data_IF_682896926643
#
_entry.id   IF_682896926643
#
_cell.length_a   1.000
_cell.length_b   1.000
_cell.length_c   1.000
_cell.angle_alpha   90.00
_cell.angle_beta   90.00
_cell.angle_gamma   90.00
#
_symmetry.space_group_name_H-M   'P 1'
#
loop_
_entity.id
_entity.type
_entity.pdbx_description
1 polymer ?
#
# COMPACT_ATOMS: atom_id res chain seq x y z
N UNK A 1 -1.97 15.55 24.06
CA UNK A 1 -3.43 15.74 23.72
C UNK A 1 -4.44 15.89 24.32
N UNK A 2 -4.66 15.55 25.42
CA UNK A 2 -5.52 15.61 26.79
C UNK A 2 -5.48 16.82 27.59
N UNK A 3 -4.21 17.35 27.57
CA UNK A 3 -3.93 18.32 28.12
C UNK A 3 -4.37 19.64 27.70
N UNK A 4 -4.21 20.48 28.54
CA UNK A 4 -4.40 22.14 28.10
C UNK A 4 -3.03 22.83 28.43
N UNK A 5 -2.70 22.25 29.35
CA UNK A 5 -1.50 22.86 29.68
C UNK A 5 -0.03 21.59 29.86
N UNK A 6 0.62 21.46 29.24
CA UNK A 6 1.93 20.37 29.01
C UNK A 6 2.71 21.25 29.66
N UNK A 7 3.36 20.90 31.02
CA UNK A 7 4.79 20.69 31.56
C UNK A 7 5.93 19.69 31.09
N UNK A 8 6.58 20.35 30.41
CA UNK A 8 7.62 19.65 29.53
C UNK A 8 8.87 19.65 30.42
N UNK A 9 8.90 18.43 31.20
CA UNK A 9 9.75 18.48 32.36
C UNK A 9 11.56 17.66 32.02
N UNK A 10 12.25 18.94 31.79
CA UNK A 10 13.33 18.59 30.95
C UNK A 10 15.09 18.79 32.22
N UNK A 11 16.07 18.26 32.46
CA UNK A 11 17.06 18.10 32.93
C UNK A 11 18.58 19.00 32.48
N UNK A 12 18.42 19.93 33.37
CA UNK A 12 19.82 20.75 33.13
C UNK A 12 19.39 21.69 32.04
N UNK A 13 19.25 21.33 30.19
CA UNK A 13 19.87 22.33 29.53
C UNK A 13 18.24 21.74 28.59
N UNK A 14 18.00 22.40 27.26
CA UNK A 14 17.26 21.83 26.18
C UNK A 14 18.09 22.01 25.24
N UNK A 15 18.44 20.43 24.74
CA UNK A 15 19.23 19.64 23.94
C UNK A 15 18.01 19.51 22.34
N UNK A 16 19.07 19.35 21.29
CA UNK A 16 18.25 19.25 20.26
C UNK A 16 17.29 17.82 19.42
N UNK A 17 17.88 17.06 20.94
CA UNK A 17 17.51 15.60 20.95
C UNK A 17 16.03 15.85 21.49
N UNK A 18 15.98 16.81 22.79
CA UNK A 18 14.70 16.97 23.32
C UNK A 18 13.48 17.67 22.38
N UNK A 19 14.08 18.51 21.55
CA UNK A 19 13.03 18.60 20.37
C UNK A 19 13.04 18.43 19.25
N UNK A 20 13.80 17.10 18.85
CA UNK A 20 13.03 16.20 18.47
C UNK A 20 12.74 15.14 18.97
N UNK A 21 12.24 14.83 19.81
CA UNK A 21 11.37 13.91 19.99
C UNK A 21 9.85 14.46 20.52
N UNK A 22 10.07 16.07 21.07
CA UNK A 22 9.11 16.71 21.15
C UNK A 22 7.86 16.90 19.30
N UNK A 23 8.90 17.24 18.75
CA UNK A 23 8.31 17.39 17.14
C UNK A 23 7.47 15.40 17.25
N UNK A 24 8.38 14.30 17.50
CA UNK A 24 7.85 13.31 16.79
C UNK A 24 6.44 12.90 17.54
N UNK A 25 6.39 13.67 19.06
CA UNK A 25 5.40 13.02 19.62
C UNK A 25 3.98 14.12 19.44
N UNK A 26 4.34 15.29 19.34
CA UNK A 26 3.04 15.85 18.43
C UNK A 26 2.58 15.58 17.11
N UNK A 27 3.99 14.91 16.60
CA UNK A 27 3.44 14.71 15.17
C UNK A 27 2.23 13.44 15.28
N UNK A 28 2.45 12.68 15.91
CA UNK A 28 2.08 11.70 16.28
C UNK A 28 0.47 11.55 17.39
N UNK A 29 0.44 12.78 17.84
CA UNK A 29 -0.53 13.72 18.66
C UNK A 29 -1.67 13.79 17.29
N UNK A 30 -1.05 14.84 16.64
CA UNK A 30 -1.53 15.54 15.44
C UNK A 30 -2.22 13.82 14.19
N UNK A 31 -1.78 13.10 14.19
CA UNK A 31 -1.87 12.36 12.78
C UNK A 31 -2.97 11.62 13.91
N UNK A 32 -3.35 11.69 15.40
CA UNK A 32 -4.42 10.88 15.73
C UNK A 32 -5.95 12.17 15.64
N UNK A 33 -5.31 12.83 15.35
CA UNK A 33 -6.39 14.66 15.63
C UNK A 33 -7.08 14.61 14.04
N UNK A 34 -8.20 15.15 14.07
CA UNK A 34 -8.90 15.46 12.77
C UNK A 34 -8.03 16.90 11.80
N UNK A 35 -8.22 16.83 11.05
CA UNK A 35 -7.51 17.72 10.21
C UNK A 35 -8.07 19.46 10.26
N UNK A 36 -7.11 20.05 10.88
CA UNK A 36 -8.14 21.31 11.41
C UNK A 36 -7.07 22.66 11.07
N UNK A 37 -7.62 23.76 10.70
CA UNK A 37 -6.73 24.86 10.56
C UNK A 37 -6.24 25.32 11.80
N UNK A 38 -6.83 25.11 12.51
CA UNK A 38 -6.35 26.16 14.14
C UNK A 38 -4.66 24.73 14.43
N UNK A 39 -4.00 25.62 16.00
CA UNK A 39 -3.49 24.82 16.48
C UNK A 39 -3.97 24.16 16.71
N UNK A 40 -2.98 22.94 17.33
CA UNK A 40 -3.76 21.38 17.91
C UNK A 40 -3.79 21.53 19.52
N UNK A 41 -2.72 22.09 19.81
CA UNK A 41 -2.71 22.37 21.48
C UNK A 41 -2.32 23.80 21.76
N UNK A 42 -2.96 24.27 23.09
CA UNK A 42 -3.08 25.23 24.09
C UNK A 42 -1.54 25.51 24.31
N UNK A 43 -1.07 24.71 25.16
CA UNK A 43 -0.40 25.89 26.55
C UNK A 43 1.05 25.00 26.48
N UNK A 44 2.13 25.12 26.01
CA UNK A 44 3.50 24.17 26.39
C UNK A 44 4.53 25.01 27.23
N UNK A 45 4.87 24.44 28.76
CA UNK A 45 5.42 25.20 29.53
C UNK A 45 7.05 24.25 29.50
N UNK A 46 8.20 24.79 29.00
CA UNK A 46 9.28 23.77 29.24
C UNK A 46 9.79 24.34 30.77
N UNK A 47 10.01 23.22 31.35
CA UNK A 47 10.12 23.47 32.99
C UNK A 47 11.62 22.57 32.81
N UNK A 48 13.09 23.54 32.96
CA UNK A 48 14.27 23.05 33.20
C UNK A 48 14.80 22.86 34.64
N UNK A 49 15.39 21.73 35.07
CA UNK A 49 15.54 21.04 36.06
C UNK A 49 16.84 21.52 36.31
N UNK A 50 17.76 21.98 37.46
CA UNK A 50 18.58 21.88 37.60
C UNK A 50 19.39 23.00 37.01
N UNK A 51 18.87 23.94 36.58
CA UNK A 51 19.28 24.64 35.83
C UNK A 51 20.75 25.44 36.30
N UNK A 52 22.30 25.25 35.55
CA UNK A 52 23.12 25.53 36.77
C UNK A 52 23.85 26.72 36.50
N UNK A 53 23.29 27.44 35.75
CA UNK A 53 23.53 29.14 34.85
C UNK A 53 23.11 30.13 34.99
N UNK A 54 22.66 30.64 36.18
CA UNK A 54 21.94 31.73 36.57
C UNK A 54 22.14 33.10 36.22
N UNK A 55 23.81 33.01 36.44
CA UNK A 55 24.01 34.40 35.62
C UNK A 55 24.43 34.32 34.11
N UNK A 56 23.73 33.57 33.64
CA UNK A 56 23.56 33.98 32.02
C UNK A 56 21.86 34.08 31.52
N UNK A 57 21.34 33.67 32.98
CA UNK A 57 19.88 33.52 32.33
C UNK A 57 19.43 33.23 34.02
N UNK A 58 18.43 34.31 34.81
CA UNK A 58 18.32 34.31 35.59
C UNK A 58 17.33 32.92 35.93
N UNK A 59 16.66 32.82 37.02
CA UNK A 59 15.70 31.58 37.38
C UNK A 59 14.39 32.03 37.27
N UNK A 60 13.38 31.35 37.50
CA UNK A 60 12.18 31.76 37.21
C UNK A 60 11.88 31.93 35.80
N UNK A 61 10.42 32.31 35.22
CA UNK A 61 9.58 32.44 34.00
C UNK A 61 10.35 33.56 32.66
N UNK A 62 11.37 34.87 33.57
CA UNK A 62 11.43 35.41 32.72
C UNK A 62 13.01 35.19 32.01
N UNK A 63 13.47 34.69 33.28
CA UNK A 63 14.65 34.49 32.63
C UNK A 63 15.26 33.00 31.52
N UNK A 64 13.83 32.16 31.83
CA UNK A 64 13.33 30.97 30.93
C UNK A 64 13.07 31.27 30.07
N UNK A 65 12.03 32.35 29.78
CA UNK A 65 11.60 32.71 28.06
C UNK A 65 12.66 33.70 27.52
N UNK A 66 13.40 34.61 27.71
CA UNK A 66 14.70 34.93 27.25
C UNK A 66 15.57 33.81 26.65
N UNK A 67 15.81 32.94 27.72
CA UNK A 67 16.71 31.37 27.39
C UNK A 67 15.94 30.74 26.03
N UNK A 68 14.61 30.76 25.96
CA UNK A 68 13.66 29.71 25.12
C UNK A 68 13.64 30.22 23.75
N UNK A 69 13.75 31.58 24.06
CA UNK A 69 13.56 32.64 22.88
C UNK A 69 14.67 32.33 22.12
N UNK A 70 15.88 32.71 22.63
CA UNK A 70 17.07 32.84 21.82
C UNK A 70 17.42 30.87 21.59
N UNK A 71 17.13 29.79 22.04
CA UNK A 71 17.16 28.63 21.63
C UNK A 71 15.92 28.18 20.50
N UNK A 72 14.81 28.69 20.40
CA UNK A 72 13.72 28.72 19.04
C UNK A 72 13.71 29.38 18.36
N UNK A 73 15.20 30.37 18.40
CA UNK A 73 15.17 31.17 17.24
C UNK A 73 15.17 31.11 15.92
N UNK A 74 14.95 30.68 14.76
CA UNK A 74 14.77 30.03 13.67
C UNK A 74 16.05 30.97 12.72
N UNK A 75 16.80 30.81 12.90
CA UNK A 75 18.01 31.99 12.04
C UNK A 75 18.02 31.44 10.69
N UNK A 76 18.38 31.46 9.50
CA UNK A 76 18.31 31.15 7.93
C UNK A 76 19.73 30.75 7.55
N UNK A 77 21.00 30.95 8.18
CA UNK A 77 22.03 29.97 9.00
C UNK A 77 21.93 28.63 9.02
N UNK A 78 20.98 28.41 9.43
CA UNK A 78 20.66 27.00 10.40
C UNK A 78 20.23 26.19 9.12
N UNK A 79 21.20 24.56 9.51
CA UNK A 79 20.56 23.72 8.90
C UNK A 79 18.69 23.58 8.73
N UNK A 80 18.18 22.94 7.66
CA UNK A 80 17.39 22.89 7.36
C UNK A 80 16.09 22.46 8.16
N UNK A 81 16.68 21.15 8.84
CA UNK A 81 15.86 20.12 9.41
C UNK A 81 15.55 20.77 10.82
N UNK A 82 17.06 21.22 11.42
CA UNK A 82 16.91 22.07 12.66
C UNK A 82 15.97 23.40 12.68
N UNK A 83 15.71 23.96 11.30
CA UNK A 83 14.71 25.23 11.33
C UNK A 83 13.27 24.57 11.15
N UNK A 84 12.98 23.33 10.70
CA UNK A 84 11.69 22.77 10.40
C UNK A 84 11.26 21.80 11.75
N UNK A 85 12.22 21.59 12.48
CA UNK A 85 12.04 21.02 14.10
C UNK A 85 11.14 22.22 14.85
N UNK A 86 11.99 23.65 14.80
CA UNK A 86 11.23 25.08 15.79
C UNK A 86 9.92 25.18 14.89
N UNK A 87 10.14 25.22 13.43
CA UNK A 87 8.75 25.88 13.06
C UNK A 87 7.35 24.98 12.86
N UNK A 88 7.38 23.61 13.89
CA UNK A 88 6.58 22.44 13.77
C UNK A 88 6.25 22.47 15.07
N UNK A 89 7.33 22.99 16.13
CA UNK A 89 6.58 23.59 17.60
C UNK A 89 6.37 24.20 17.67
N UNK A 90 6.50 25.55 16.99
CA UNK A 90 5.44 26.57 16.60
C UNK A 90 4.01 26.69 16.12
N UNK A 91 3.96 25.81 15.37
CA UNK A 91 2.98 25.31 14.60
C UNK A 91 1.86 24.83 15.76
N UNK A 92 2.51 23.76 16.56
CA UNK A 92 1.78 23.15 17.31
C UNK A 92 1.11 23.59 18.72
N UNK A 93 1.63 24.40 19.35
CA UNK A 93 1.08 25.06 20.48
C UNK A 93 0.98 26.85 20.35
N UNK A 94 -0.21 27.19 21.26
CA UNK A 94 -0.63 28.37 20.99
C UNK A 94 0.26 29.46 21.98
N UNK A 95 0.54 28.62 23.28
CA UNK A 95 1.54 29.70 23.73
C UNK A 95 2.25 28.42 24.21
N UNK A 96 3.93 29.45 24.17
CA UNK A 96 5.12 28.28 24.75
C UNK A 96 5.78 29.44 25.56
N UNK A 97 5.84 28.70 26.88
CA UNK A 97 6.67 29.65 27.62
C UNK A 97 7.60 28.43 28.58
N UNK A 98 8.78 28.93 29.15
CA UNK A 98 9.87 28.21 29.77
C UNK A 98 9.99 28.68 31.44
N UNK A 99 10.20 28.02 32.15
CA UNK A 99 10.69 28.29 33.63
C UNK A 99 12.16 27.53 33.90
N UNK A 100 13.36 28.37 34.78
CA UNK A 100 14.57 27.56 35.16
C UNK A 100 14.08 27.34 36.40
N UNK A 101 14.11 26.30 36.88
CA UNK A 101 14.37 26.10 38.29
C UNK A 101 15.48 25.65 38.33
N UNK A 102 15.94 26.09 40.18
CA UNK A 102 17.60 25.70 40.64
C UNK A 102 17.52 24.18 40.65
N UNK A 103 18.90 23.27 41.05
CA UNK A 103 18.96 22.09 41.50
C UNK A 103 18.07 22.07 43.44
N UNK A 104 17.95 21.23 43.47
CA UNK A 104 16.94 21.10 44.66
C UNK A 104 17.77 20.80 46.41
N UNK A 105 19.27 20.47 45.89
CA UNK A 105 20.26 20.25 46.38
C UNK A 105 21.18 18.78 46.61
N UNK A 106 21.96 18.65 46.99
CA UNK A 106 22.38 17.44 47.29
C UNK A 106 21.85 16.58 47.46
N UNK A 107 21.27 16.81 48.97
CA UNK A 107 19.98 16.26 50.19
C UNK A 107 19.25 15.23 49.60
N UNK A 108 18.55 16.13 48.47
CA UNK A 108 17.24 15.53 47.73
C UNK A 108 17.99 14.36 46.76
N UNK A 109 18.73 14.87 45.98
CA UNK A 109 19.22 14.43 44.66
C UNK A 109 20.12 13.14 45.28
N UNK A 110 21.10 12.65 46.50
CA UNK A 110 21.49 11.67 46.37
C UNK A 110 21.24 10.66 47.59
N UNK A 111 20.17 11.21 48.35
CA UNK A 111 19.63 10.60 49.42
C UNK A 111 18.46 9.29 49.64
N UNK A 112 18.28 8.37 49.61
CA UNK A 112 17.37 7.23 49.44
C UNK A 112 16.63 7.21 50.38
N UNK A 113 16.65 8.01 51.77
CA UNK A 113 15.81 8.19 52.73
C UNK A 113 15.51 9.87 52.79
N UNK A 114 15.41 10.16 51.57
CA UNK A 114 14.71 11.60 51.64
C UNK A 114 13.14 11.49 51.35
N UNK A 115 12.32 12.21 51.93
CA UNK A 115 10.98 12.07 52.64
C UNK A 115 10.23 13.50 52.03
N UNK A 116 10.96 14.29 51.40
CA UNK A 116 9.73 15.39 50.91
C UNK A 116 9.71 16.51 51.75
N UNK A 117 10.45 16.59 52.82
CA UNK A 117 10.54 17.54 54.00
C UNK A 117 11.30 18.97 53.71
N UNK A 118 10.57 19.85 54.01
CA UNK A 118 11.44 21.63 52.99
C UNK A 118 12.48 21.67 53.95
N UNK A 119 12.64 21.11 55.19
CA UNK A 119 14.26 21.79 55.44
C UNK A 119 15.64 20.98 54.84
N UNK A 120 15.41 20.10 54.06
CA UNK A 120 16.27 19.77 53.32
C UNK A 120 16.56 19.60 52.17
N UNK A 121 15.44 20.61 51.57
CA UNK A 121 15.20 21.71 49.92
C UNK A 121 16.06 22.80 50.19
N UNK A 122 16.79 23.13 49.45
CA UNK A 122 17.66 23.86 49.01
C UNK A 122 16.58 25.22 48.84
N UNK A 123 16.73 26.73 49.61
CA UNK A 123 16.18 27.70 49.73
C UNK A 123 15.81 28.49 48.76
N UNK A 124 16.82 28.10 47.36
CA UNK A 124 16.23 29.29 46.50
C UNK A 124 15.91 28.09 45.46
N UNK A 125 15.27 26.76 45.71
CA UNK A 125 14.76 26.55 44.56
C UNK A 125 13.38 26.05 45.74
N UNK A 126 13.30 26.52 46.94
CA UNK A 126 11.69 26.74 47.36
C UNK A 126 11.24 28.15 46.83
N UNK A 127 12.03 29.29 47.03
CA UNK A 127 11.49 30.67 46.28
C UNK A 127 11.12 30.54 44.77
N UNK A 128 11.83 29.67 44.22
CA UNK A 128 11.01 29.61 42.71
C UNK A 128 10.22 28.47 42.36
N UNK A 129 9.90 27.78 43.48
CA UNK A 129 8.72 26.69 43.20
C UNK A 129 7.68 27.57 43.64
N UNK A 130 7.51 28.15 44.69
CA UNK A 130 6.86 29.15 44.96
C UNK A 130 5.81 30.30 43.72
N UNK A 131 6.92 30.37 43.25
CA UNK A 131 6.37 31.33 42.28
C UNK A 131 6.26 30.28 40.86
N UNK A 132 6.36 29.30 40.99
CA UNK A 132 5.98 28.63 39.86
C UNK A 132 4.67 27.65 39.86
N UNK A 133 4.36 27.51 40.90
CA UNK A 133 3.19 26.42 41.18
C UNK A 133 1.66 27.60 41.05
N UNK A 134 1.14 29.01 41.51
CA UNK A 134 0.57 29.64 41.17
C UNK A 134 0.63 30.39 39.89
N UNK A 135 2.11 30.31 38.95
CA UNK A 135 1.60 30.47 37.74
C UNK A 135 1.13 29.15 37.05
N UNK A 136 1.21 28.03 37.17
CA UNK A 136 0.46 26.91 36.55
C UNK A 136 -0.91 26.66 37.19
N UNK A 137 -1.19 26.75 38.69
CA UNK A 137 -2.49 26.52 38.91
C UNK A 137 -3.22 27.55 39.33
N UNK A 138 -3.00 28.93 39.64
CA UNK A 138 -3.58 29.86 40.55
C UNK A 138 -4.99 29.86 38.98
N UNK A 139 -6.35 30.21 39.43
CA UNK A 139 -7.54 30.23 39.24
C UNK A 139 -7.71 31.12 37.45
N UNK A 140 -6.49 32.23 37.76
CA UNK A 140 -6.66 32.90 36.89
C UNK A 140 -5.52 32.58 35.27
N UNK A 141 -4.70 31.47 35.82
CA UNK A 141 -4.09 31.16 34.57
C UNK A 141 -4.36 29.74 34.00
N UNK A 142 -5.80 28.55 34.74
CA UNK A 142 -6.30 27.90 33.94
C UNK A 142 -6.47 28.10 32.91
N UNK A 143 -6.29 27.21 31.76
CA UNK A 143 -6.64 27.02 30.37
C UNK A 143 -7.56 26.07 30.20
N UNK A 144 -8.88 26.64 30.05
CA UNK A 144 -9.84 25.39 29.80
C UNK A 144 -9.61 24.78 28.75
N UNK A 145 -9.88 23.33 28.58
CA UNK A 145 -9.46 22.50 27.10
C UNK A 145 -9.94 22.72 26.10
N UNK A 146 -9.89 22.94 25.10
CA UNK A 146 -10.14 23.29 23.44
C UNK A 146 -9.43 22.05 22.81
N UNK A 147 -10.72 21.68 22.10
CA UNK A 147 -10.54 20.76 20.72
C UNK A 147 -10.98 21.02 19.55
N UNK A 148 -10.47 21.52 18.61
CA UNK A 148 -11.02 21.96 17.48
C UNK A 148 -11.67 23.42 17.42
N UNK A 149 -11.08 24.06 18.29
CA UNK A 149 -11.84 25.55 18.76
C UNK A 149 -13.09 25.28 19.59
N UNK A 150 -13.49 24.13 19.69
CA UNK A 150 -14.50 23.89 21.14
C UNK A 150 -14.01 23.69 22.14
N UNK A 151 -14.61 24.26 23.06
CA UNK A 151 -14.57 23.92 24.85
C UNK A 151 -15.21 22.80 24.83
N UNK A 152 -14.04 21.94 26.26
CA UNK A 152 -14.49 20.26 26.27
C UNK A 152 -14.61 20.15 27.43
N UNK A 153 -16.12 19.89 27.99
CA UNK A 153 -16.34 19.18 28.91
C UNK A 153 -15.74 18.09 29.48
N UNK A 154 -15.72 17.94 31.51
CA UNK A 154 -15.15 16.54 31.69
C UNK A 154 -16.29 15.60 30.95
N UNK A 155 -17.31 15.02 30.68
CA UNK A 155 -17.59 14.40 29.90
C UNK A 155 -16.97 13.70 29.00
N UNK A 156 -17.28 15.03 27.75
CA UNK A 156 -16.64 14.78 26.56
C UNK A 156 -15.25 14.45 26.85
N UNK A 157 -14.17 14.68 27.84
CA UNK A 157 -12.63 14.61 28.10
C UNK A 157 -12.33 12.95 28.28
N UNK A 158 -13.33 12.48 28.66
CA UNK A 158 -13.63 10.58 28.69
C UNK A 158 -14.17 10.17 27.49
N UNK A 159 -14.66 10.86 26.83
CA UNK A 159 -14.51 9.75 25.19
C UNK A 159 -13.63 10.19 24.20
N UNK A 160 -12.91 11.39 24.18
CA UNK A 160 -12.31 11.65 23.58
C UNK A 160 -11.15 10.76 23.92
N UNK A 161 -10.54 10.76 25.44
CA UNK A 161 -9.87 9.45 25.85
C UNK A 161 -9.73 8.32 25.26
N UNK A 162 -11.12 7.53 25.40
CA UNK A 162 -11.59 6.10 24.68
C UNK A 162 -11.12 6.22 23.69
N UNK A 163 -12.04 7.70 22.63
CA UNK A 163 -11.21 7.26 21.09
C UNK A 163 -10.13 7.47 20.44
N UNK A 164 -8.92 8.49 21.47
CA UNK A 164 -7.55 8.61 21.12
C UNK A 164 -7.02 6.68 21.73
N UNK A 165 -7.42 6.48 22.81
CA UNK A 165 -6.99 4.96 23.09
C UNK A 165 -7.41 3.69 21.71
N UNK A 166 -8.13 4.10 21.51
CA UNK A 166 -9.07 3.25 20.00
C UNK A 166 -7.95 2.93 19.36
N UNK A 167 -7.25 4.40 18.84
CA UNK A 167 -6.57 4.53 18.03
C UNK A 167 -5.23 4.19 17.94
N UNK A 168 -5.09 4.29 19.38
CA UNK A 168 -3.19 4.08 19.34
C UNK A 168 -3.11 2.12 19.58
N UNK A 169 -4.57 1.43 19.75
CA UNK A 169 -4.13 0.52 19.89
C UNK A 169 -4.55 -0.26 18.45
N UNK A 170 -5.47 0.70 17.80
CA UNK A 170 -5.18 0.24 16.01
C UNK A 170 -3.66 -0.27 15.07
N UNK A 171 -3.47 -0.45 14.14
CA UNK A 171 -2.54 -0.76 13.53
C UNK A 171 -2.31 0.23 12.08
N UNK A 172 -3.27 1.71 12.46
CA UNK A 172 -3.60 2.51 11.74
C UNK A 172 -2.38 3.53 11.47
N UNK A 173 -2.37 3.65 12.98
CA UNK A 173 -0.79 5.06 13.03
C UNK A 173 0.73 4.15 12.95
N UNK A 174 1.50 4.66 11.78
CA UNK A 174 2.39 4.30 12.14
C UNK A 174 3.46 3.89 13.31
N UNK A 175 3.75 2.88 13.61
CA UNK A 175 4.87 2.62 14.79
C UNK A 175 5.88 4.09 15.03
N UNK A 176 5.85 3.98 16.25
CA UNK A 176 7.40 4.92 16.34
C UNK A 176 8.24 4.04 16.38
N UNK A 177 9.11 4.33 15.22
CA UNK A 177 10.89 3.50 15.60
C UNK A 177 11.86 4.67 15.63
N UNK A 178 12.92 3.97 16.31
CA UNK A 178 14.52 4.52 16.38
C UNK A 178 15.04 4.82 15.10
N UNK A 179 15.08 6.46 14.95
CA UNK A 179 16.24 7.09 13.68
C UNK A 179 16.59 6.38 13.05
N UNK A 180 17.58 5.17 13.80
CA UNK A 180 18.01 4.32 12.98
C UNK A 180 17.20 3.36 11.94
N UNK A 181 16.20 2.61 12.83
CA UNK A 181 15.57 1.78 12.15
C UNK A 181 14.85 2.60 10.99
N UNK A 182 14.26 3.83 10.94
CA UNK A 182 13.38 4.40 9.86
C UNK A 182 13.90 4.73 9.11
N UNK A 183 15.54 5.27 9.14
CA UNK A 183 16.71 5.33 7.99
C UNK A 183 17.11 4.31 7.58
N UNK A 184 17.60 3.08 8.37
CA UNK A 184 17.65 1.73 7.87
C UNK A 184 16.30 0.95 6.54
N UNK A 185 14.84 1.43 7.40
CA UNK A 185 13.74 1.32 6.48
C UNK A 185 13.42 1.70 5.20
N UNK A 186 13.70 3.30 4.96
CA UNK A 186 14.01 3.69 4.14
C UNK A 186 15.10 3.45 3.35
N UNK A 187 15.95 3.47 3.41
CA UNK A 187 17.26 3.10 2.93
C UNK A 187 17.19 1.88 2.45
N UNK A 188 16.81 1.05 2.24
CA UNK A 188 16.32 -0.41 2.35
C UNK A 188 14.93 -0.95 1.11
N UNK A 189 14.09 0.15 1.15
CA UNK A 189 12.93 0.30 0.42
C UNK A 189 13.46 1.12 -0.81
N UNK A 190 14.22 2.20 -0.40
CA UNK A 190 14.39 3.06 -1.88
C UNK A 190 15.33 1.76 -2.50
N UNK A 191 16.32 1.09 -2.03
CA UNK A 191 17.22 0.50 -2.92
C UNK A 191 16.34 -0.66 -3.13
N UNK A 192 15.36 -1.58 -2.88
CA UNK A 192 14.46 -2.04 -3.90
C UNK A 192 13.70 -1.75 -4.32
N UNK A 193 13.11 -0.84 -4.78
CA UNK A 193 12.53 -0.18 -5.69
C UNK A 193 13.47 0.17 -6.74
N UNK A 194 14.52 0.94 -6.63
CA UNK A 194 15.22 1.20 -7.28
C UNK A 194 16.05 -0.22 -8.31
N UNK A 195 16.51 -1.04 -7.58
CA UNK A 195 16.92 -2.39 -8.21
C UNK A 195 15.52 -3.15 -9.22
N UNK A 196 14.29 -3.34 -8.77
CA UNK A 196 13.13 -3.42 -9.23
C UNK A 196 12.77 -2.61 -10.38
N UNK A 197 12.62 -1.40 -10.27
CA UNK A 197 12.77 -0.40 -11.69
C UNK A 197 13.92 -0.97 -13.11
N UNK A 198 15.44 -0.92 -12.31
CA UNK A 198 16.14 -1.55 -13.38
C UNK A 198 15.85 -3.00 -13.68
N UNK A 199 15.40 -3.62 -12.72
CA UNK A 199 14.83 -4.94 -13.32
C UNK A 199 13.39 -4.97 -14.96
N UNK A 200 12.87 -4.44 -14.25
CA UNK A 200 11.36 -4.08 -14.94
C UNK A 200 12.25 -3.93 -16.12
N UNK A 201 13.22 -2.17 -16.31
CA UNK A 201 13.55 -1.89 -17.86
C UNK A 201 14.66 -2.84 -18.66
N UNK A 202 15.04 -3.32 -18.02
CA UNK A 202 16.10 -4.32 -18.42
C UNK A 202 14.88 -5.46 -18.99
N UNK A 203 13.99 -6.01 -18.63
CA UNK A 203 13.32 -6.74 -18.90
C UNK A 203 12.54 -6.59 -20.30
N UNK A 204 11.62 -5.32 -20.41
CA UNK A 204 11.18 -4.24 -21.09
C UNK A 204 11.73 -4.34 -22.65
N UNK A 205 13.28 -3.81 -22.22
CA UNK A 205 14.41 -4.44 -23.57
C UNK A 205 14.36 -5.66 -23.79
N UNK A 206 14.17 -6.68 -23.29
CA UNK A 206 14.08 -8.24 -24.40
C UNK A 206 13.09 -7.81 -24.59
N UNK A 207 11.63 -7.62 -23.98
CA UNK A 207 10.27 -8.73 -24.07
C UNK A 207 9.15 -7.91 -24.05
N UNK A 208 9.71 -6.83 -24.09
CA UNK A 208 8.59 -5.41 -23.76
C UNK A 208 7.94 -5.38 -25.52
N UNK A 209 6.52 -4.73 -25.17
CA UNK A 209 5.87 -4.85 -26.75
C UNK A 209 6.16 -4.52 -28.01
N UNK A 210 7.74 -3.44 -28.00
CA UNK A 210 7.69 -3.68 -29.42
C UNK A 210 9.07 -4.74 -29.60
N UNK A 211 9.32 -5.71 -28.96
CA UNK A 211 10.23 -6.50 -29.42
C UNK A 211 9.63 -8.28 -29.49
N UNK A 212 10.15 -8.88 -30.30
CA UNK A 212 9.34 -10.05 -31.08
C UNK A 212 9.52 -10.94 -29.69
N UNK A 213 8.30 -12.32 -30.08
CA UNK A 213 8.40 -13.27 -29.06
C UNK A 213 9.97 -14.15 -29.01
N UNK A 214 10.40 -14.42 -27.59
CA UNK A 214 11.36 -14.96 -27.22
C UNK A 214 10.89 -16.13 -26.52
N UNK A 215 11.41 -17.24 -27.02
CA UNK A 215 11.72 -18.76 -26.53
C UNK A 215 11.53 -19.05 -25.17
N UNK A 216 10.97 -19.51 -24.13
CA UNK A 216 10.68 -19.53 -22.99
C UNK A 216 11.93 -20.25 -21.88
N UNK A 217 12.69 -20.84 -22.78
CA UNK A 217 14.06 -21.18 -22.20
C UNK A 217 15.18 -19.95 -22.11
N UNK A 218 15.28 -19.16 -23.48
CA UNK A 218 15.94 -18.36 -23.52
C UNK A 218 15.93 -16.98 -22.23
N UNK A 219 14.12 -17.11 -22.52
CA UNK A 219 13.39 -15.77 -21.32
C UNK A 219 13.29 -16.08 -19.81
N UNK A 220 13.62 -17.38 -19.80
CA UNK A 220 13.87 -17.61 -18.15
C UNK A 220 15.53 -17.41 -17.96
N UNK A 221 16.53 -17.78 -19.05
CA UNK A 221 18.13 -17.37 -18.83
C UNK A 221 18.37 -15.82 -19.02
N UNK A 222 17.28 -14.89 -19.42
CA UNK A 222 17.51 -13.92 -19.42
C UNK A 222 16.85 -13.36 -18.07
N UNK A 223 15.92 -13.64 -17.48
CA UNK A 223 15.25 -13.68 -16.15
C UNK A 223 16.33 -13.94 -15.02
N UNK A 224 17.13 -14.59 -15.33
CA UNK A 224 17.84 -15.40 -14.28
C UNK A 224 19.13 -14.32 -14.02
N UNK A 225 19.62 -13.85 -15.30
CA UNK A 225 20.64 -13.18 -15.34
C UNK A 225 20.38 -11.57 -14.75
N UNK A 226 19.26 -11.21 -15.55
CA UNK A 226 18.92 -9.67 -15.08
C UNK A 226 18.48 -9.46 -13.58
N UNK A 227 17.86 -10.48 -12.58
CA UNK A 227 17.45 -10.99 -11.69
C UNK A 227 19.07 -10.95 -10.49
N UNK A 228 19.41 -11.53 -10.83
CA UNK A 228 21.11 -11.68 -10.48
C UNK A 228 21.54 -10.32 -10.16
N UNK A 229 21.40 -9.74 -11.39
CA UNK A 229 22.25 -8.15 -11.59
C UNK A 229 21.50 -6.95 -10.69
N UNK A 230 20.21 -7.18 -10.82
CA UNK A 230 19.57 -6.45 -9.65
C UNK A 230 19.73 -6.43 -8.42
N UNK A 231 19.81 -7.96 -7.83
CA UNK A 231 20.05 -7.98 -6.53
C UNK A 231 21.94 -7.73 -6.44
N UNK A 232 22.61 -7.94 -7.16
CA UNK A 232 23.71 -7.36 -7.05
C UNK A 232 23.84 -5.87 -6.85
N UNK A 233 23.46 -4.99 -7.13
CA UNK A 233 23.15 -3.80 -7.33
C UNK A 233 22.40 -3.18 -5.87
N UNK A 234 21.09 -4.02 -5.39
CA UNK A 234 20.87 -4.11 -4.30
C UNK A 234 21.91 -4.16 -3.23
N UNK A 235 22.68 -5.08 -3.17
CA UNK A 235 23.63 -5.60 -2.18
C UNK A 235 24.55 -4.47 -1.96
N UNK A 236 25.24 -3.95 -3.09
CA UNK A 236 25.87 -2.86 -3.93
C UNK A 236 25.71 -1.32 -3.25
N UNK A 237 24.75 -1.41 -2.95
CA UNK A 237 24.26 0.20 -1.99
C UNK A 237 24.59 -0.04 -0.76
N UNK A 238 25.18 0.96 -0.26
CA UNK A 238 25.36 1.03 1.42
C UNK A 238 24.31 0.95 2.53
N UNK A 239 23.65 0.55 2.97
CA UNK A 239 22.53 0.58 3.21
C UNK A 239 22.52 0.49 5.05
N UNK A 240 21.90 0.94 5.99
CA UNK A 240 21.79 0.67 7.85
C UNK A 240 20.74 0.15 7.94
N UNK A 241 21.38 -0.61 9.26
CA UNK A 241 20.30 -1.52 9.51
C UNK A 241 20.84 -3.24 9.61
N UNK A 242 22.14 -3.34 8.99
CA UNK A 242 22.92 -4.95 9.26
C UNK A 242 22.59 -5.77 8.13
N UNK A 243 23.39 -7.03 8.18
CA UNK A 243 22.86 -8.10 7.06
C UNK A 243 21.40 -8.85 6.94
N UNK A 244 21.25 -8.66 8.52
CA UNK A 244 19.62 -9.91 8.50
C UNK A 244 18.68 -8.83 8.08
N UNK A 245 18.87 -7.84 8.43
CA UNK A 245 17.69 -6.86 8.37
C UNK A 245 17.23 -6.29 6.74
N UNK A 246 18.58 -6.53 6.13
CA UNK A 246 18.56 -6.50 4.44
C UNK A 246 18.22 -7.55 4.04
N UNK A 247 18.19 -8.60 4.80
CA UNK A 247 17.97 -9.94 4.08
C UNK A 247 16.34 -9.80 3.38
N UNK A 248 15.54 -9.67 4.39
CA UNK A 248 14.36 -9.54 4.50
C UNK A 248 13.49 -8.68 3.17
N UNK A 249 14.36 -7.59 3.21
CA UNK A 249 14.56 -6.95 1.59
C UNK A 249 14.55 -7.45 0.74
N UNK A 250 15.90 -8.13 0.47
CA UNK A 250 16.22 -9.49 -0.66
C UNK A 250 15.22 -10.15 -0.80
N UNK A 251 14.76 -10.54 -0.10
CA UNK A 251 13.55 -11.66 -0.09
C UNK A 251 12.29 -11.02 -0.67
N UNK A 252 12.13 -10.07 -0.08
CA UNK A 252 10.70 -9.22 -1.07
C UNK A 252 11.18 -8.91 -2.39
N UNK A 253 12.06 -8.08 -2.76
CA UNK A 253 12.62 -8.06 -3.89
C UNK A 253 12.93 -8.66 -4.99
N UNK A 254 12.99 -10.20 -4.28
CA UNK A 254 12.93 -11.42 -5.35
C UNK A 254 11.75 -11.85 -5.23
N UNK A 255 11.17 -11.75 -4.56
CA UNK A 255 9.50 -12.25 -4.69
C UNK A 255 9.07 -11.15 -5.95
N UNK A 256 8.92 -9.85 -5.71
CA UNK A 256 8.35 -9.07 -6.65
C UNK A 256 8.96 -8.86 -7.88
N UNK A 257 10.00 -9.47 -8.03
CA UNK A 257 10.78 -9.63 -9.77
C UNK A 257 10.12 -11.11 -9.76
N UNK A 258 9.94 -11.57 -9.48
CA UNK A 258 9.39 -13.29 -9.88
C UNK A 258 7.91 -13.36 -10.36
N UNK A 259 7.05 -12.08 -9.56
CA UNK A 259 5.53 -11.79 -9.66
C UNK A 259 5.63 -11.11 -11.14
N UNK A 260 6.58 -10.02 -11.27
CA UNK A 260 7.01 -9.35 -12.30
C UNK A 260 6.72 -10.31 -13.76
N UNK A 261 7.64 -10.91 -13.58
CA UNK A 261 8.62 -12.31 -14.51
C UNK A 261 7.19 -13.03 -14.74
N UNK A 262 6.34 -13.36 -13.84
CA UNK A 262 5.11 -14.10 -14.36
C UNK A 262 4.21 -13.21 -15.60
N UNK A 263 4.12 -11.96 -15.28
CA UNK A 263 3.47 -10.87 -16.09
C UNK A 263 4.57 -10.88 -17.40
N UNK A 264 5.63 -10.80 -17.02
CA UNK A 264 6.66 -10.88 -18.66
C UNK A 264 5.67 -12.04 -19.76
N UNK A 265 6.35 -13.06 -18.89
CA UNK A 265 5.48 -14.58 -19.31
C UNK A 265 4.37 -14.28 -19.98
N UNK A 266 3.51 -14.23 -19.50
CA UNK A 266 1.90 -13.61 -20.00
C UNK A 266 2.43 -13.14 -21.32
N UNK A 267 3.01 -11.82 -21.10
CA UNK A 267 2.98 -10.82 -22.25
C UNK A 267 3.69 -11.30 -23.52
N UNK A 268 4.75 -11.82 -23.19
CA UNK A 268 5.25 -12.73 -24.25
C UNK A 268 4.84 -13.79 -24.58
N UNK A 269 4.04 -14.59 -24.02
CA UNK A 269 2.98 -15.65 -24.92
C UNK A 269 2.14 -14.96 -25.85
N UNK A 270 1.51 -14.07 -25.31
CA UNK A 270 0.55 -13.60 -26.19
C UNK A 270 0.89 -12.92 -27.29
N UNK A 271 2.04 -12.42 -27.47
CA UNK A 271 3.56 -12.77 -28.86
C UNK A 271 3.21 -13.88 -30.16
N UNK A 272 2.56 -14.47 -29.07
CA UNK A 272 3.19 -16.41 -29.96
C UNK A 272 2.17 -16.55 -31.21
N UNK A 273 2.92 -15.88 -32.65
CA UNK A 273 2.14 -16.00 -34.06
C UNK A 273 1.81 -17.17 -34.39
N UNK A 274 2.33 -18.20 -33.60
CA UNK A 274 2.00 -19.91 -33.94
C UNK A 274 0.85 -19.93 -33.57
N UNK A 275 0.30 -19.12 -32.24
CA UNK A 275 -1.57 -19.67 -31.84
C UNK A 275 -2.36 -18.61 -32.73
N UNK A 276 -1.90 -17.97 -32.74
CA UNK A 276 -2.93 -16.83 -33.71
C UNK A 276 -3.25 -17.66 -34.83
N UNK A 277 -1.76 -18.04 -36.09
CA UNK A 277 -1.93 -17.93 -37.09
C UNK A 277 -2.73 -19.93 -37.66
N UNK A 278 -2.49 -20.75 -36.41
CA UNK A 278 -3.10 -21.71 -36.44
C UNK A 278 -4.92 -21.97 -36.67
N UNK A 279 -5.92 -21.12 -36.39
CA UNK A 279 -6.63 -21.51 -36.70
C UNK A 279 -7.11 -20.79 -37.94
N UNK A 280 -6.63 -19.85 -38.54
CA UNK A 280 -6.59 -19.35 -40.19
C UNK A 280 -5.90 -20.39 -41.06
N UNK A 281 -4.61 -21.01 -40.64
CA UNK A 281 -4.05 -21.82 -41.53
C UNK A 281 -5.22 -23.18 -41.74
N UNK A 282 -5.53 -23.92 -40.56
CA UNK A 282 -6.39 -24.76 -40.34
C UNK A 282 -7.71 -24.42 -41.22
N UNK A 283 -8.58 -23.60 -41.30
CA UNK A 283 -9.85 -23.12 -41.82
C UNK A 283 -9.13 -23.43 -43.59
N UNK A 284 -8.24 -22.45 -43.72
CA UNK A 284 -7.79 -23.00 -45.30
C UNK A 284 -7.35 -23.80 -45.73
N UNK A 285 -6.91 -24.68 -44.76
CA UNK A 285 -6.41 -26.18 -45.54
C UNK A 285 -7.52 -26.96 -45.64
N UNK A 286 -8.71 -26.82 -44.95
CA UNK A 286 -9.95 -27.48 -44.86
C UNK A 286 -10.89 -26.69 -45.86
N UNK A 287 -10.97 -25.41 -46.20
CA UNK A 287 -11.63 -25.05 -47.64
C UNK A 287 -10.58 -25.25 -48.69
N UNK A 288 -9.58 -25.55 -48.82
CA UNK A 288 -8.51 -26.24 -50.01
C UNK A 288 -8.95 -27.48 -50.78
N UNK A 289 -8.99 -28.21 -49.32
CA UNK A 289 -9.55 -29.82 -49.31
C UNK A 289 -10.77 -30.05 -50.05
N UNK A 290 -11.80 -29.14 -49.36
CA UNK A 290 -13.11 -29.47 -49.92
C UNK A 290 -13.33 -29.13 -51.09
N UNK A 291 -12.69 -28.36 -51.54
CA UNK A 291 -12.23 -27.22 -52.82
C UNK A 291 -12.23 -28.45 -53.73
N UNK A 292 -11.06 -29.32 -53.29
CA UNK A 292 -10.26 -30.15 -54.26
C UNK A 292 -11.18 -31.29 -54.66
N UNK A 293 -11.98 -32.09 -53.62
CA UNK A 293 -13.03 -32.85 -53.30
C UNK A 293 -14.18 -32.66 -54.03
N UNK A 294 -14.48 -31.37 -54.20
CA UNK A 294 -16.19 -30.66 -55.02
C UNK A 294 -15.39 -31.00 -56.32
N UNK A 295 -14.12 -30.47 -56.68
CA UNK A 295 -13.88 -30.50 -58.34
C UNK A 295 -13.93 -31.87 -58.85
N UNK A 296 -13.56 -32.62 -58.04
CA UNK A 296 -12.91 -34.20 -58.81
C UNK A 296 -14.61 -34.82 -59.01
N UNK A 297 -15.64 -35.17 -57.35
CA UNK A 297 -16.62 -35.38 -57.32
C UNK A 297 -17.43 -34.63 -58.57
N UNK A 298 -17.33 -33.69 -58.85
CA UNK A 298 -18.53 -32.87 -60.02
C UNK A 298 -18.09 -32.84 -61.54
N UNK A 299 -16.57 -33.34 -61.48
CA UNK A 299 -16.08 -34.01 -63.11
C UNK A 299 -16.61 -35.50 -63.13
N UNK A 300 -16.73 -36.21 -61.79
CA UNK A 300 -17.57 -37.85 -61.94
C UNK A 300 -19.24 -37.51 -62.05
N UNK A 301 -19.77 -36.64 -61.95
CA UNK A 301 -20.95 -36.31 -62.33
C UNK A 301 -22.15 -36.47 -60.94
N UNK A 302 -21.20 -36.47 -59.50
CA UNK A 302 -21.81 -37.43 -58.10
C UNK A 302 -22.37 -36.08 -57.74
N UNK A 303 -23.37 -34.65 -58.64
CA UNK A 303 -23.73 -33.71 -57.86
C UNK A 303 -24.03 -33.50 -56.29
N UNK A 304 -24.85 -34.31 -55.88
CA UNK A 304 -24.94 -34.43 -54.44
C UNK A 304 -23.98 -34.18 -53.55
N UNK A 305 -22.39 -34.80 -53.83
CA UNK A 305 -21.13 -34.82 -52.81
C UNK A 305 -20.42 -33.35 -53.29
N UNK A 306 -20.49 -33.08 -54.07
CA UNK A 306 -20.02 -31.75 -54.86
C UNK A 306 -20.89 -30.47 -53.95
N UNK A 307 -22.14 -30.57 -54.01
CA UNK A 307 -22.85 -29.61 -53.18
C UNK A 307 -22.50 -29.76 -51.61
N UNK A 308 -22.51 -30.48 -51.07
CA UNK A 308 -22.47 -30.94 -49.75
C UNK A 308 -20.71 -30.43 -49.59
N UNK A 309 -20.11 -30.25 -50.27
CA UNK A 309 -18.74 -30.12 -49.84
C UNK A 309 -18.58 -28.69 -50.18
N UNK A 310 -19.18 -28.18 -51.12
CA UNK A 310 -19.55 -26.58 -51.34
C UNK A 310 -19.93 -25.75 -49.91
N UNK A 311 -20.49 -26.79 -49.33
CA UNK A 311 -21.49 -26.19 -48.23
C UNK A 311 -21.21 -25.97 -46.98
N UNK A 312 -20.05 -27.00 -46.66
CA UNK A 312 -18.76 -27.19 -45.80
C UNK A 312 -18.24 -26.06 -46.05
N UNK A 313 -16.86 -26.08 -47.35
CA UNK A 313 -16.61 -24.57 -47.50
C UNK A 313 -17.41 -23.29 -46.99
N UNK A 314 -18.60 -23.04 -47.45
CA UNK A 314 -19.02 -21.91 -47.30
C UNK A 314 -19.10 -21.66 -45.74
N UNK A 315 -19.23 -22.68 -44.81
CA UNK A 315 -19.46 -22.79 -43.49
C UNK A 315 -17.98 -22.37 -43.22
N UNK A 316 -16.87 -22.94 -43.83
CA UNK A 316 -15.47 -22.62 -43.17
C UNK A 316 -15.14 -21.58 -43.68
N UNK A 317 -15.54 -20.43 -44.68
CA UNK A 317 -15.65 -19.21 -45.36
C UNK A 317 -15.94 -18.47 -44.27
N UNK A 318 -17.72 -18.75 -43.48
CA UNK A 318 -18.11 -17.99 -43.01
C UNK A 318 -17.53 -17.46 -41.17
N UNK A 319 -16.56 -18.76 -41.27
CA UNK A 319 -16.64 -19.23 -39.88
C UNK A 319 -14.93 -18.11 -39.96
N UNK A 320 -14.67 -18.70 -40.82
CA UNK A 320 -13.32 -17.38 -41.27
C UNK A 320 -13.47 -15.98 -40.81
N UNK A 321 -14.04 -15.69 -41.47
CA UNK A 321 -15.20 -13.83 -41.82
C UNK A 321 -14.96 -13.94 -40.21
N UNK A 322 -15.94 -14.60 -39.48
CA UNK A 322 -16.67 -14.19 -37.78
C UNK A 322 -15.16 -14.49 -37.08
N UNK A 323 -14.18 -15.62 -37.37
CA UNK A 323 -13.34 -14.85 -36.61
C UNK A 323 -11.90 -13.79 -36.54
N UNK A 324 -12.28 -13.70 -38.09
CA UNK A 324 -11.26 -12.24 -38.36
C UNK A 324 -12.13 -10.93 -37.81
N UNK A 325 -13.50 -10.99 -37.58
CA UNK A 325 -14.41 -9.73 -37.58
C UNK A 325 -14.63 -9.51 -35.03
N UNK A 326 -13.89 -11.20 -34.97
CA UNK A 326 -14.11 -11.32 -33.87
C UNK A 326 -12.65 -10.57 -33.06
N UNK A 327 -11.56 -11.23 -33.84
CA UNK A 327 -10.31 -10.76 -33.66
C UNK A 327 -10.40 -9.68 -33.37
N UNK A 328 -10.53 -9.01 -34.93
CA UNK A 328 -10.18 -7.30 -34.81
C UNK A 328 -11.23 -6.26 -34.11
N UNK A 329 -12.63 -6.65 -33.92
CA UNK A 329 -13.42 -5.57 -32.93
C UNK A 329 -13.12 -5.62 -31.67
N UNK A 330 -13.17 -7.38 -31.67
CA UNK A 330 -13.27 -7.53 -30.02
C UNK A 330 -14.46 -8.13 -29.45
N UNK A 331 -15.75 -8.02 -30.31
CA UNK A 331 -16.65 -8.18 -29.80
C UNK A 331 -16.53 -9.94 -29.78
N UNK A 332 -18.29 -10.36 -29.09
CA UNK A 332 -18.08 -12.01 -28.91
C UNK A 332 -17.27 -12.98 -29.14
N UNK A 333 -16.24 -12.22 -27.94
CA UNK A 333 -14.89 -13.51 -27.58
C UNK A 333 -14.93 -15.13 -27.60
N UNK A 334 -16.15 -15.08 -27.35
CA UNK A 334 -17.21 -16.62 -26.83
C UNK A 334 -17.34 -17.78 -27.84
N UNK A 335 -17.78 -16.62 -28.98
CA UNK A 335 -17.55 -17.65 -30.38
C UNK A 335 -16.17 -17.76 -31.31
N UNK A 336 -15.55 -16.72 -30.61
CA UNK A 336 -14.74 -16.88 -31.48
C UNK A 336 -13.31 -17.89 -30.57
N UNK A 337 -13.56 -18.00 -29.70
CA UNK A 337 -12.90 -19.21 -28.49
C UNK A 337 -13.80 -20.85 -29.02
N UNK A 338 -15.01 -20.87 -29.30
CA UNK A 338 -15.30 -21.79 -29.74
C UNK A 338 -14.64 -22.32 -30.95
N UNK A 339 -14.52 -21.31 -32.12
CA UNK A 339 -13.76 -21.21 -33.55
C UNK A 339 -12.40 -22.01 -33.59
N UNK A 340 -11.63 -21.42 -32.09
CA UNK A 340 -9.99 -21.70 -32.20
C UNK A 340 -10.18 -23.18 -31.00
N UNK A 341 -11.46 -23.58 -30.67
CA UNK A 341 -11.26 -25.03 -30.27
C UNK A 341 -11.85 -25.97 -31.52
N UNK A 342 -12.77 -25.38 -32.22
CA UNK A 342 -12.82 -26.53 -33.35
C UNK A 342 -11.62 -26.73 -34.24
N UNK A 343 -11.15 -25.58 -34.58
CA UNK A 343 -9.76 -25.70 -35.05
C UNK A 343 -8.76 -26.50 -34.51
N UNK A 344 -8.83 -26.60 -33.33
CA UNK A 344 -7.75 -27.29 -32.68
C UNK A 344 -7.83 -28.81 -32.46
N UNK A 345 -9.18 -29.58 -32.78
CA UNK A 345 -9.75 -30.28 -32.35
C UNK A 345 -9.24 -31.29 -33.96
N UNK A 346 -9.43 -30.50 -35.04
CA UNK A 346 -9.74 -30.55 -36.41
C UNK A 346 -7.38 -30.77 -36.64
N UNK A 347 -6.80 -29.65 -35.94
CA UNK A 347 -5.43 -30.06 -36.73
C UNK A 347 -4.75 -31.10 -35.65
N UNK A 348 -5.48 -31.33 -34.52
CA UNK A 348 -4.71 -32.75 -34.07
C UNK A 348 -5.17 -34.00 -34.46
N UNK A 349 -6.15 -34.18 -34.62
CA UNK A 349 -6.91 -35.20 -35.47
C UNK A 349 -6.44 -35.16 -37.36
N UNK A 350 -5.01 -36.00 -37.56
CA UNK A 350 -4.71 -36.02 -38.91
C UNK A 350 -5.43 -37.13 -39.37
N UNK A 351 -6.41 -37.53 -39.14
CA UNK A 351 -7.15 -38.16 -39.93
C UNK A 351 -8.79 -37.91 -40.35
N UNK A 352 -9.51 -37.93 -41.66
CA UNK A 352 -10.17 -37.39 -41.76
C UNK A 352 -11.79 -38.19 -41.59
N UNK A 353 -11.58 -39.20 -40.89
CA UNK A 353 -12.63 -40.69 -40.50
C UNK A 353 -13.32 -40.46 -39.11
N UNK A 354 -12.13 -39.48 -38.19
CA UNK A 354 -12.72 -39.61 -37.12
C UNK A 354 -13.66 -37.99 -36.61
N UNK A 355 -13.19 -37.44 -37.74
CA UNK A 355 -13.91 -35.92 -37.79
C UNK A 355 -15.01 -35.92 -37.87
N UNK A 356 -15.60 -36.40 -39.18
CA UNK A 356 -17.28 -36.91 -39.07
C UNK A 356 -17.79 -37.45 -38.53
N UNK A 357 -17.41 -38.32 -37.62
CA UNK A 357 -18.36 -39.05 -36.43
C UNK A 357 -18.39 -38.33 -35.02
N UNK A 358 -17.18 -37.46 -34.51
CA UNK A 358 -17.21 -36.35 -33.68
C UNK A 358 -18.19 -35.40 -33.41
N UNK A 359 -18.69 -34.65 -35.15
CA UNK A 359 -19.38 -33.67 -35.38
C UNK A 359 -20.76 -34.17 -35.42
N UNK A 360 -21.12 -35.67 -36.03
CA UNK A 360 -22.60 -35.74 -35.89
C UNK A 360 -22.66 -36.42 -34.72
N UNK A 361 -21.95 -37.09 -33.41
CA UNK A 361 -22.04 -36.78 -32.05
C UNK A 361 -22.18 -34.92 -31.65
N UNK A 362 -21.12 -34.46 -31.34
CA UNK A 362 -21.90 -33.46 -31.25
C UNK A 362 -23.28 -32.47 -31.28
N UNK A 363 -23.44 -32.82 -32.98
CA UNK A 363 -24.98 -32.55 -33.22
C UNK A 363 -25.97 -33.52 -32.81
N UNK A 364 -26.05 -34.51 -32.26
CA UNK A 364 -27.23 -35.70 -31.55
C UNK A 364 -27.32 -35.18 -30.43
N UNK A 365 -25.78 -34.71 -29.71
CA UNK A 365 -26.36 -34.48 -28.31
C UNK A 365 -27.17 -33.09 -28.10
N UNK A 366 -26.79 -32.22 -29.13
CA UNK A 366 -27.92 -30.83 -29.25
C UNK A 366 -29.31 -31.30 -29.83
N UNK A 367 -29.47 -31.98 -30.32
CA UNK A 367 -30.39 -32.04 -30.72
C UNK A 367 -31.79 -33.04 -30.03
N UNK A 368 -31.09 -34.08 -28.92
CA UNK A 368 -31.61 -34.57 -27.92
C UNK A 368 -32.54 -33.48 -26.46
N UNK A 369 -31.53 -32.43 -26.66
CA UNK A 369 -31.96 -31.69 -25.18
C UNK A 369 -33.04 -30.57 -25.68
N UNK A 370 -33.64 -30.64 -27.27
CA UNK A 370 -34.71 -29.92 -27.55
C UNK A 370 -36.22 -30.30 -27.56
N UNK A 371 -36.17 -31.74 -27.61
CA UNK A 371 -37.28 -32.33 -27.69
C UNK A 371 -38.19 -33.33 -26.48
N UNK A 372 -38.46 -32.24 -25.56
CA UNK A 372 -39.87 -33.45 -24.38
C UNK A 372 -40.46 -32.37 -23.50
N UNK A 373 -41.33 -31.39 -23.40
CA UNK A 373 -42.74 -31.48 -22.86
C UNK A 373 -43.19 -30.38 -23.14
N UNK A 374 -44.55 -30.15 -23.43
CA UNK A 374 -45.61 -28.87 -23.44
C UNK A 374 -45.72 -28.65 -21.97
N UNK A 375 -46.15 -28.08 -21.60
CA UNK A 375 -46.79 -27.17 -20.61
C UNK A 375 -48.00 -27.49 -20.61
N UNK A 376 -48.56 -27.67 -19.05
CA UNK A 376 -50.09 -27.54 -18.20
C UNK A 376 -50.13 -26.85 -17.22
N UNK A 377 -50.85 -25.70 -17.71
CA UNK A 377 -52.10 -24.94 -16.23
C UNK A 377 -52.37 -25.48 -15.34
N UNK A 378 -52.57 -25.01 -14.30
CA UNK A 378 -53.19 -24.10 -14.11
C UNK A 378 -53.04 -23.97 -12.25
N UNK A 379 -54.20 -22.52 -11.94
CA UNK A 379 -54.22 -21.69 -10.76
C UNK A 379 -54.29 -21.87 -9.64
N UNK A 380 -53.73 -21.46 -8.41
CA UNK A 380 -54.02 -21.08 -6.72
C UNK A 380 -55.69 -21.30 -6.81
N UNK A 381 -55.99 -21.51 -5.50
CA UNK A 381 -55.95 -21.07 -4.30
C UNK A 381 -55.70 -21.77 -2.73
N UNK A 382 -55.45 -20.98 -1.33
CA UNK A 382 -55.35 -20.35 -0.23
C UNK A 382 -55.65 -21.60 0.74
N UNK A 383 -54.93 -21.57 2.10
CA UNK A 383 -55.11 -21.05 3.12
C UNK A 383 -54.82 -22.49 4.08
N UNK A 384 -54.21 -21.74 5.21
CA UNK A 384 -54.22 -22.57 7.00
C UNK A 384 -52.93 -23.26 6.97
N UNK A 385 -52.27 -22.84 8.37
CA UNK A 385 -52.21 -23.09 9.83
C UNK A 385 -52.48 -23.95 10.54
N UNK A 386 -51.72 -25.00 11.38
CA UNK A 386 -52.04 -25.54 12.83
C UNK A 386 -50.80 -26.27 12.67
N UNK A 387 -49.86 -26.18 13.44
CA UNK A 387 -49.66 -25.84 14.85
C UNK A 387 -49.49 -27.06 15.24
N UNK A 388 -47.40 -27.88 15.80
CA UNK A 388 -47.37 -28.76 17.17
C UNK A 388 -47.60 -30.11 17.15
N UNK A 389 -46.48 -30.59 17.79
CA UNK A 389 -46.21 -31.67 19.01
C UNK A 389 -45.89 -32.91 17.63
N UNK A 390 -45.03 -33.38 17.83
CA UNK A 390 -44.21 -34.19 19.56
C UNK A 390 -42.38 -33.98 19.57
#
# INVERSE_FOLDING_TARGET
MTSSVQVYNLSQNVQEDDLQHLQLFTEYGRLAMEEIYLKPFQSLMFLIRDWSYPYEHAYGLEGGNTFLEKRMQVKQTQHEELQNVRKHIHSCFSNISCFLLPHPGLKVATNPHFDGRLRDIDPDFKKELVSLIPLLLAPENLVEKEISGSKVTCRDLVQYFKAYMKIYQGEELPHPKSMLQATAEANNLAAVAGAKDTYIKSMEQVCGGDKPYIAPADLERSHEELKQNSIKQFCTIKKMGGEEFCRRYQEQLEAEMDEAYANFVKHNDGKNIFYAARTPATLFALMFAMYVVSLVTGFVGINSVATLCNLIMGVALVSLCTWAYVKYSGEFREVGSVIDQVAETLWEQRTPRKVFCKLFEVVRNKVTLSTLLPAQRNRLPSNNNVKKKN
#
